data_IF_543005600336
#
_entry.id   IF_543005600336
#
_cell.length_a   1.000
_cell.length_b   1.000
_cell.length_c   1.000
_cell.angle_alpha   90.00
_cell.angle_beta   90.00
_cell.angle_gamma   90.00
#
_symmetry.space_group_name_H-M   'P 1'
#
loop_
_entity.id
_entity.type
_entity.pdbx_description
1 polymer ?
#
# COMPACT_ATOMS: atom_id res chain seq x y z
N UNK A 1 8.41 2.50 9.81
CA UNK A 1 7.34 1.86 9.81
C UNK A 1 6.70 1.55 10.83
N UNK A 2 7.12 1.94 11.87
CA UNK A 2 6.85 1.59 13.81
C UNK A 2 5.31 2.52 13.96
N UNK A 3 4.68 3.05 13.11
CA UNK A 3 3.56 2.89 13.74
C UNK A 3 2.51 1.92 13.19
N UNK A 4 2.60 1.85 11.93
CA UNK A 4 2.09 0.91 11.31
C UNK A 4 2.06 -0.37 11.82
N UNK A 5 2.79 -1.21 12.40
CA UNK A 5 3.37 -2.49 12.48
C UNK A 5 2.72 -2.54 14.59
N UNK A 6 3.10 -1.42 15.07
CA UNK A 6 3.33 -1.53 16.50
C UNK A 6 1.78 -0.62 17.23
N UNK A 7 1.14 0.14 16.16
CA UNK A 7 -0.33 0.64 16.66
C UNK A 7 -1.47 -0.50 16.87
N UNK A 8 -2.40 -0.16 17.78
CA UNK A 8 -3.47 -1.09 18.32
C UNK A 8 -4.94 -0.58 17.36
N UNK A 9 -4.13 0.43 16.77
CA UNK A 9 -5.44 0.44 15.47
C UNK A 9 -4.94 0.43 13.99
N UNK A 10 -5.66 0.30 13.03
CA UNK A 10 -5.35 -0.01 11.53
C UNK A 10 -4.86 1.12 10.97
N UNK A 11 -4.01 0.90 9.49
CA UNK A 11 -3.88 2.17 9.07
C UNK A 11 -4.58 3.06 7.92
N UNK A 12 -6.08 2.43 8.09
CA UNK A 12 -7.02 3.47 7.88
C UNK A 12 -7.22 4.84 9.27
N UNK A 13 -7.04 4.27 10.56
CA UNK A 13 -7.42 5.16 11.37
C UNK A 13 -6.09 5.88 11.38
N UNK A 14 -4.96 5.48 11.44
CA UNK A 14 -3.46 5.96 11.67
C UNK A 14 -3.24 7.45 10.46
N UNK A 15 -3.46 6.93 9.17
CA UNK A 15 -4.21 7.71 7.72
C UNK A 15 -5.08 9.16 8.22
N UNK A 16 -6.18 8.87 8.61
CA UNK A 16 -7.42 9.58 9.07
C UNK A 16 -6.72 10.61 10.37
N UNK A 17 -6.23 10.71 11.11
CA UNK A 17 -5.36 11.16 12.51
C UNK A 17 -4.58 11.86 11.84
N UNK A 18 -3.78 11.55 10.78
CA UNK A 18 -3.03 12.52 10.11
C UNK A 18 -3.31 13.56 8.94
N UNK A 19 -4.43 13.01 8.25
CA UNK A 19 -5.47 13.73 7.54
C UNK A 19 -6.38 14.90 7.78
N UNK A 20 -5.71 16.26 8.20
CA UNK A 20 -6.43 17.54 8.50
C UNK A 20 -7.73 17.63 6.89
N UNK A 21 -8.81 18.07 7.26
CA UNK A 21 -9.83 18.60 6.59
C UNK A 21 -8.97 20.23 5.70
N UNK A 22 -8.42 19.67 4.43
CA UNK A 22 -8.10 20.75 3.33
C UNK A 22 -6.13 20.95 4.14
N UNK A 23 -5.69 19.93 4.73
CA UNK A 23 -4.40 19.89 4.82
C UNK A 23 -3.47 19.17 3.81
N UNK A 24 -2.21 19.79 4.31
CA UNK A 24 -1.29 19.66 2.87
C UNK A 24 -1.18 17.73 3.05
N UNK A 25 -1.64 17.37 3.82
CA UNK A 25 -1.87 15.54 3.89
C UNK A 25 -3.02 14.89 3.17
N UNK A 26 -4.07 15.58 3.32
CA UNK A 26 -5.11 15.30 2.59
C UNK A 26 -4.86 15.64 0.93
N UNK A 27 -4.25 16.45 0.35
CA UNK A 27 -4.00 16.44 -0.73
C UNK A 27 -3.04 16.00 -1.65
N UNK A 28 -2.21 15.08 -1.16
CA UNK A 28 -1.14 14.40 -0.91
C UNK A 28 -2.20 13.10 -1.47
N UNK A 29 -2.83 12.51 -0.11
CA UNK A 29 -3.40 11.10 -0.64
C UNK A 29 -4.61 11.89 -1.82
N UNK A 30 -5.06 12.60 -1.71
CA UNK A 30 -6.27 12.51 -2.86
C UNK A 30 -5.41 12.69 -4.24
N UNK A 31 -4.68 13.42 -4.92
CA UNK A 31 -3.47 12.98 -5.48
C UNK A 31 -3.63 11.61 -5.83
N UNK A 32 -2.64 10.57 -4.50
CA UNK A 32 -2.65 9.13 -5.25
C UNK A 32 -3.83 8.25 -5.31
N UNK A 33 -5.29 8.81 -4.80
CA UNK A 33 -6.01 8.37 -5.35
C UNK A 33 -6.79 8.09 -6.50
N UNK A 34 -6.44 9.60 -7.43
CA UNK A 34 -6.90 9.96 -8.59
C UNK A 34 -6.17 9.46 -9.46
N UNK A 35 -4.43 9.11 -8.93
CA UNK A 35 -4.05 8.38 -10.01
C UNK A 35 -3.47 7.04 -10.26
N UNK A 36 -5.01 6.18 -8.99
CA UNK A 36 -5.11 4.54 -9.33
C UNK A 36 -4.07 3.96 -8.44
N UNK A 37 -2.91 4.76 -7.01
CA UNK A 37 -2.26 4.35 -6.45
C UNK A 37 -2.74 2.55 -5.79
N UNK A 38 -3.74 2.48 -5.11
CA UNK A 38 -4.23 1.58 -5.15
C UNK A 38 -4.27 0.45 -5.66
N UNK A 39 -4.83 0.39 -6.65
CA UNK A 39 -4.49 -0.87 -8.08
C UNK A 39 -3.31 -1.22 -8.45
N UNK A 40 -2.49 -0.18 -8.28
CA UNK A 40 -1.21 -0.31 -8.66
C UNK A 40 -0.26 -0.95 -8.11
N UNK A 41 -0.52 -0.85 -6.64
CA UNK A 41 0.06 -1.38 -5.51
C UNK A 41 -0.63 -2.99 -5.58
N UNK A 42 -2.01 -3.34 -5.82
CA UNK A 42 -2.17 -4.23 -5.96
C UNK A 42 -1.58 -5.48 -7.54
N UNK A 43 -1.37 -4.28 -8.23
CA UNK A 43 -1.23 -5.28 -9.82
C UNK A 43 0.26 -6.01 -9.59
N UNK A 44 1.13 -4.72 -8.81
CA UNK A 44 2.78 -4.81 -8.24
C UNK A 44 2.80 -6.22 -7.32
N UNK A 45 1.81 -6.36 -6.58
CA UNK A 45 1.67 -7.51 -5.45
C UNK A 45 1.67 -8.83 -6.12
N UNK A 46 0.94 -9.06 -7.50
CA UNK A 46 0.50 -10.08 -7.64
C UNK A 46 1.00 -10.11 -8.90
N UNK A 47 1.84 -9.29 -9.60
CA UNK A 47 3.27 -9.61 -10.79
C UNK A 47 4.46 -10.36 -9.84
N UNK A 48 4.51 -9.75 -8.65
CA UNK A 48 5.65 -9.57 -7.90
C UNK A 48 5.48 -11.44 -7.26
N UNK A 49 4.28 -11.81 -6.62
CA UNK A 49 3.43 -13.20 -6.54
C UNK A 49 4.06 -13.89 -7.58
N UNK A 50 3.32 -13.88 -8.71
CA UNK A 50 3.59 -14.79 -10.03
C UNK A 50 4.71 -15.06 -9.89
N UNK A 51 5.66 -14.11 -10.34
CA UNK A 51 7.08 -14.52 -10.42
C UNK A 51 8.09 -14.88 -9.26
N UNK A 52 7.72 -15.31 -8.21
CA UNK A 52 8.30 -16.37 -7.29
C UNK A 52 7.63 -17.43 -7.65
N UNK A 53 6.61 -17.69 -7.58
CA UNK A 53 5.70 -18.90 -7.87
C UNK A 53 6.61 -19.54 -9.26
N UNK A 54 6.62 -18.53 -10.21
CA UNK A 54 7.70 -19.32 -11.87
C UNK A 54 8.48 -19.67 -11.27
N UNK A 55 10.06 -19.15 -10.50
CA UNK A 55 10.95 -19.36 -9.69
C UNK A 55 10.87 -20.63 -8.96
N UNK A 56 9.89 -20.60 -8.13
CA UNK A 56 10.15 -22.03 -7.22
C UNK A 56 9.70 -23.29 -8.44
N UNK A 57 9.08 -22.96 -9.28
CA UNK A 57 8.79 -24.25 -10.45
C UNK A 57 10.20 -24.48 -11.45
N UNK A 58 11.16 -23.05 -11.37
CA UNK A 58 12.22 -23.39 -12.12
C UNK A 58 13.50 -23.65 -11.19
N UNK A 59 13.25 -24.02 -9.99
CA UNK A 59 14.53 -24.00 -9.23
C UNK A 59 14.33 -25.42 -8.28
N UNK A 60 12.89 -25.41 -8.40
CA UNK A 60 12.66 -26.90 -7.66
C UNK A 60 12.56 -28.21 -8.51
N UNK A 61 13.19 -27.65 -9.91
CA UNK A 61 13.35 -28.87 -10.59
C UNK A 61 15.05 -29.39 -10.87
#
# INVERSE_FOLDING_TARGET
AHMAAASDVDAAELRRRVTSPAGTTEAAIKSFQGNGFEAIVEQALQAASTRSAELAEQLGK
#
